data_IF_298496391174
#
_entry.id   IF_298496391174
#
_cell.length_a   1.000
_cell.length_b   1.000
_cell.length_c   1.000
_cell.angle_alpha   90.00
_cell.angle_beta   90.00
_cell.angle_gamma   90.00
#
_symmetry.space_group_name_H-M   'P 1'
#
loop_
_entity.id
_entity.type
_entity.pdbx_description
1 polymer ?
#
# COMPACT_ATOMS: atom_id res chain seq x y z
N UNK A 1 -3.10 -0.95 45.86
CA UNK A 1 -3.63 -2.28 45.72
C UNK A 1 -2.59 -2.33 44.32
N UNK A 2 -2.25 -4.11 44.52
CA UNK A 2 -0.67 -4.19 43.68
C UNK A 2 -1.28 -4.45 41.65
N UNK A 3 -0.66 -3.60 41.24
CA UNK A 3 -1.74 -3.98 39.84
C UNK A 3 -0.50 -5.03 38.78
N UNK A 4 -1.05 -5.95 38.99
CA UNK A 4 -0.13 -7.20 38.28
C UNK A 4 0.45 -6.95 36.69
N UNK A 5 0.98 -5.93 36.14
CA UNK A 5 1.60 -5.83 34.97
C UNK A 5 2.32 -7.60 33.83
N UNK A 6 1.18 -7.83 33.18
CA UNK A 6 1.24 -8.78 32.34
C UNK A 6 3.02 -9.17 32.11
N UNK A 7 3.47 -10.10 32.44
CA UNK A 7 4.75 -10.50 32.10
C UNK A 7 5.03 -10.46 30.69
N UNK A 8 5.87 -9.99 30.38
CA UNK A 8 6.53 -9.07 28.93
C UNK A 8 7.26 -10.98 28.27
N UNK A 9 6.54 -11.16 27.03
CA UNK A 9 7.19 -12.33 26.49
C UNK A 9 9.16 -12.48 26.44
N UNK A 10 9.86 -12.93 26.58
CA UNK A 10 11.43 -12.84 26.81
C UNK A 10 11.07 -12.66 24.97
N UNK A 11 12.54 -11.76 24.50
CA UNK A 11 12.76 -11.64 23.28
C UNK A 11 11.83 -11.04 22.72
N UNK A 12 10.87 -10.31 22.81
CA UNK A 12 9.77 -10.25 21.75
C UNK A 12 9.72 -8.60 21.56
N UNK A 13 10.49 -7.49 20.34
CA UNK A 13 10.35 -5.94 20.22
C UNK A 13 9.11 -5.53 20.25
N UNK A 14 9.26 -4.64 21.04
CA UNK A 14 8.01 -3.56 21.13
C UNK A 14 7.15 -3.45 19.69
N UNK A 15 5.77 -3.87 19.81
CA UNK A 15 5.12 -3.72 18.38
C UNK A 15 3.40 -2.93 19.04
N UNK A 16 3.45 -1.81 18.13
CA UNK A 16 2.10 -0.52 17.55
C UNK A 16 0.79 -1.55 17.75
N UNK A 17 1.39 -2.55 16.61
CA UNK A 17 0.14 -3.27 16.58
C UNK A 17 0.11 -4.56 16.76
N UNK A 18 -0.81 -5.42 17.63
CA UNK A 18 -0.62 -7.19 17.17
C UNK A 18 -1.10 -7.42 16.35
N UNK A 19 0.20 -8.18 15.37
CA UNK A 19 -0.24 -8.57 13.99
C UNK A 19 -1.63 -10.43 14.23
N UNK A 20 -1.53 -10.66 15.30
CA UNK A 20 -2.62 -11.85 15.20
C UNK A 20 -3.78 -11.32 15.37
N UNK A 21 -4.26 -10.38 16.06
CA UNK A 21 -5.53 -9.73 16.17
C UNK A 21 -6.05 -8.58 14.65
N UNK A 22 -5.41 -8.42 14.24
CA UNK A 22 -6.12 -7.79 12.82
C UNK A 22 -6.77 -8.43 12.10
N UNK A 23 -7.63 -7.75 12.12
CA UNK A 23 -8.95 -8.07 11.25
C UNK A 23 -9.57 -7.10 10.21
N UNK A 24 -9.53 -7.68 8.81
CA UNK A 24 -9.48 -7.15 7.48
C UNK A 24 -11.07 -7.40 7.71
N UNK A 25 -11.87 -5.93 6.75
CA UNK A 25 -12.98 -5.93 6.73
C UNK A 25 -13.38 -6.21 5.37
N UNK A 26 -12.42 -6.06 4.42
CA UNK A 26 -12.47 -6.57 2.96
C UNK A 26 -11.17 -7.51 2.95
N UNK A 27 -10.30 -8.17 2.37
CA UNK A 27 -9.78 -9.37 1.55
C UNK A 27 -8.93 -7.92 0.73
N UNK A 28 -9.18 -7.04 -0.12
CA UNK A 28 -8.51 -6.04 -0.65
C UNK A 28 -7.39 -5.87 -0.08
N UNK A 29 -7.97 -5.30 1.20
CA UNK A 29 -6.88 -4.75 1.62
C UNK A 29 -6.38 -5.16 2.44
N UNK A 30 -5.80 -6.75 2.35
CA UNK A 30 -4.76 -7.48 3.00
C UNK A 30 -3.32 -7.37 1.78
N UNK A 31 -3.67 -6.52 0.55
CA UNK A 31 -2.30 -6.63 -0.39
C UNK A 31 -3.23 -4.76 -0.86
N UNK A 32 -1.37 -4.67 -0.44
CA UNK A 32 -1.08 -3.02 -1.00
C UNK A 32 -0.26 -3.02 -2.09
N UNK A 33 -0.19 -3.89 -3.27
CA UNK A 33 0.39 -3.96 -4.26
C UNK A 33 0.12 -3.37 -5.07
N UNK A 34 0.40 -2.96 -6.73
CA UNK A 34 -0.21 -2.27 -7.92
C UNK A 34 -1.10 -3.08 -8.52
N UNK A 35 -0.89 -4.77 -8.16
CA UNK A 35 -1.37 -5.36 -8.97
C UNK A 35 -2.81 -5.76 -8.89
N UNK A 36 -2.72 -5.46 -6.91
CA UNK A 36 -4.19 -6.11 -6.59
C UNK A 36 -5.13 -5.47 -6.72
N UNK A 37 -5.07 -4.19 -7.35
CA UNK A 37 -6.33 -2.68 -7.28
C UNK A 37 -7.29 -3.83 -8.45
N UNK A 38 -6.95 -4.66 -9.77
CA UNK A 38 -7.32 -5.06 -10.73
C UNK A 38 -7.64 -4.47 -11.49
N UNK A 39 -7.06 -3.14 -11.67
CA UNK A 39 -6.88 -2.13 -13.45
C UNK A 39 -6.41 -2.97 -14.51
N UNK A 40 -7.02 -2.49 -15.45
CA UNK A 40 -6.46 -2.64 -16.64
C UNK A 40 -5.48 -2.52 -17.18
N UNK A 41 -4.84 -3.34 -18.18
CA UNK A 41 -3.66 -3.58 -18.54
C UNK A 41 -3.23 -1.86 -19.58
N UNK A 42 -2.30 -1.50 -19.35
CA UNK A 42 -1.84 0.02 -20.27
C UNK A 42 -2.32 1.17 -19.34
N UNK A 43 -3.15 1.35 -18.51
CA UNK A 43 -3.32 2.38 -18.20
C UNK A 43 -2.36 3.63 -17.40
N UNK A 44 -2.24 4.55 -16.99
CA UNK A 44 -1.32 5.47 -16.99
C UNK A 44 -0.77 5.59 -15.38
N UNK A 45 -1.56 4.30 -14.57
CA UNK A 45 -0.87 3.78 -13.30
C UNK A 45 0.21 2.61 -13.59
N UNK A 46 -0.30 2.09 -14.68
CA UNK A 46 0.42 0.68 -14.65
C UNK A 46 1.61 0.67 -15.56
N UNK A 47 1.94 2.10 -16.37
CA UNK A 47 3.12 2.60 -16.81
C UNK A 47 4.04 2.97 -15.53
N UNK A 48 3.29 3.68 -15.48
CA UNK A 48 4.07 4.28 -14.22
C UNK A 48 5.04 3.33 -12.72
N UNK A 49 3.77 2.29 -12.43
CA UNK A 49 4.58 1.15 -11.68
C UNK A 49 5.26 0.35 -11.91
N UNK A 50 5.18 -0.05 -13.61
CA UNK A 50 6.48 -0.98 -14.13
C UNK A 50 7.54 -0.31 -13.74
N UNK A 51 7.70 1.11 -14.47
CA UNK A 51 8.65 2.31 -14.66
C UNK A 51 9.32 2.03 -13.05
N UNK A 52 8.64 2.49 -12.04
CA UNK A 52 9.27 2.85 -11.14
C UNK A 52 9.44 1.86 -9.84
N UNK A 53 8.50 0.67 -9.94
CA UNK A 53 8.85 -0.47 -8.76
C UNK A 53 10.34 -1.20 -9.14
N UNK A 54 11.28 -0.70 -10.33
CA UNK A 54 12.71 -1.01 -9.78
C UNK A 54 13.54 -0.34 -9.26
N UNK A 55 12.94 0.94 -8.83
CA UNK A 55 13.64 1.48 -8.15
C UNK A 55 13.20 1.73 -6.68
N UNK A 56 13.87 2.60 -5.82
CA UNK A 56 13.60 2.60 -3.75
C UNK A 56 14.63 3.31 -3.72
N UNK A 57 14.05 4.06 -2.73
CA UNK A 57 14.75 5.10 -1.90
C UNK A 57 15.22 6.35 -2.56
N UNK A 58 16.33 6.86 -2.42
CA UNK A 58 17.09 8.42 -3.42
C UNK A 58 16.94 7.80 -4.47
N UNK A 59 17.45 6.69 -5.24
CA UNK A 59 17.09 6.53 -6.59
C UNK A 59 15.44 6.84 -7.02
N UNK A 60 14.48 6.06 -6.13
CA UNK A 60 13.10 6.52 -6.77
C UNK A 60 12.91 7.72 -6.95
N UNK A 61 13.18 8.18 -5.93
CA UNK A 61 12.89 9.86 -5.58
C UNK A 61 13.25 10.95 -7.30
N UNK A 62 14.69 10.22 -7.50
CA UNK A 62 15.08 10.94 -8.67
C UNK A 62 14.80 10.68 -9.75
N UNK A 63 14.22 8.85 -10.18
CA UNK A 63 13.45 8.44 -11.22
C UNK A 63 11.93 9.06 -11.56
N UNK A 64 11.52 9.41 -10.39
CA UNK A 64 10.32 9.55 -10.15
C UNK A 64 9.90 11.36 -10.41
N UNK A 65 10.93 12.63 -10.21
CA UNK A 65 11.49 13.56 -10.78
C UNK A 65 11.75 13.80 -12.28
N UNK A 66 12.43 12.94 -12.54
CA UNK A 66 12.86 12.43 -14.35
C UNK A 66 11.85 12.85 -15.27
N UNK A 67 10.57 11.39 -14.82
CA UNK A 67 9.62 11.30 -15.54
C UNK A 67 8.59 12.33 -15.18
N UNK A 68 8.59 12.90 -14.14
CA UNK A 68 7.46 13.95 -14.06
C UNK A 68 7.65 15.49 -14.75
N UNK A 69 9.14 15.51 -14.96
CA UNK A 69 9.16 16.78 -15.54
C UNK A 69 9.38 16.75 -17.16
N UNK A 70 8.64 15.94 -17.71
CA UNK A 70 7.98 16.27 -18.73
C UNK A 70 8.24 15.03 -20.04
N UNK A 71 8.77 13.97 -19.62
CA UNK A 71 8.79 12.87 -20.47
C UNK A 71 8.43 11.89 -20.41
N UNK A 72 7.27 11.97 -19.44
CA UNK A 72 6.51 10.36 -18.93
C UNK A 72 5.45 10.45 -19.75
N UNK A 73 4.74 10.03 -21.11
CA UNK A 73 4.12 9.70 -21.62
C UNK A 73 3.09 8.24 -21.20
N UNK A 74 2.59 8.22 -20.48
CA UNK A 74 1.90 7.47 -19.50
C UNK A 74 1.07 6.54 -20.51
N UNK A 75 -0.08 5.79 -19.91
CA UNK A 75 -1.12 5.13 -20.86
C UNK A 75 -2.32 5.70 -20.21
N UNK A 76 -3.24 5.29 -20.88
CA UNK A 76 -4.69 5.84 -20.84
C UNK A 76 -5.49 6.32 -19.26
N UNK A 77 -6.21 7.21 -19.01
CA UNK A 77 -6.83 7.82 -17.96
C UNK A 77 -8.14 7.10 -17.72
N UNK A 78 -8.25 6.15 -17.30
CA UNK A 78 -9.17 5.46 -16.83
C UNK A 78 -10.47 6.13 -15.59
N UNK A 79 -11.29 6.34 -15.81
CA UNK A 79 -11.98 6.59 -14.63
C UNK A 79 -12.79 5.68 -13.73
N UNK A 80 -12.41 4.34 -13.79
CA UNK A 80 -13.03 3.65 -13.06
C UNK A 80 -12.76 3.76 -12.06
N UNK A 81 -13.42 3.59 -10.59
CA UNK A 81 -13.06 3.56 -9.12
C UNK A 81 -12.50 2.26 -8.45
N UNK A 82 -11.32 1.81 -7.88
CA UNK A 82 -11.00 1.11 -7.55
C UNK A 82 -11.10 1.07 -5.47
N UNK A 83 -12.26 1.89 -5.35
CA UNK A 83 -12.32 1.92 -4.03
C UNK A 83 -13.04 1.13 -3.34
N UNK A 84 -13.20 1.22 -1.98
CA UNK A 84 -13.78 -0.36 -1.16
C UNK A 84 -14.55 0.77 -0.44
N UNK A 85 -16.15 0.44 -0.57
CA UNK A 85 -17.00 1.28 0.55
C UNK A 85 -17.20 0.42 1.99
N UNK A 86 -17.14 1.65 3.28
CA UNK A 86 -17.34 0.98 4.19
C UNK A 86 -18.51 0.63 4.63
N UNK A 87 -18.85 -0.35 5.23
CA UNK A 87 -20.55 -0.30 5.83
C UNK A 87 -20.29 0.08 6.62
N UNK A 88 -21.44 1.18 6.76
CA UNK A 88 -21.23 2.01 8.46
C UNK A 88 -22.65 0.96 9.21
N UNK A 89 -21.61 -0.25 9.65
CA UNK A 89 -22.11 -0.72 11.05
C UNK A 89 -21.58 -0.33 12.16
N UNK A 90 -22.31 0.77 12.75
CA UNK A 90 -21.58 0.87 14.39
C UNK A 90 -21.65 -0.40 15.30
#
# INVERSE_FOLDING_TARGET
GNGKGKTRKVNTPFQRVQAGGVRFIDDRLKDNTFESRGAGMGDYGERAARDLIVTRGAGFRKEKNKKKRGSYRGGDITMQSFSVKFTDDD
#
